data_IF_704448946090
#
_entry.id   IF_704448946090
#
_cell.length_a   1.000
_cell.length_b   1.000
_cell.length_c   1.000
_cell.angle_alpha   90.00
_cell.angle_beta   90.00
_cell.angle_gamma   90.00
#
_symmetry.space_group_name_H-M   'P 1'
#
loop_
_entity.id
_entity.type
_entity.pdbx_description
1 polymer ?
#
# COMPACT_ATOMS: atom_id res chain seq x y z
N UNK A 1 1.85 14.69 -26.99
CA UNK A 1 2.44 15.45 -26.05
C UNK A 1 1.86 15.30 -24.69
N UNK A 2 2.94 14.97 -23.74
CA UNK A 2 2.76 14.53 -22.20
C UNK A 2 3.27 15.80 -21.25
N UNK A 3 1.54 16.57 -20.88
CA UNK A 3 1.90 17.67 -20.36
C UNK A 3 2.24 17.22 -19.00
N UNK A 4 3.30 18.23 -18.39
CA UNK A 4 3.33 18.08 -16.98
C UNK A 4 2.31 18.72 -16.20
N UNK A 5 1.90 17.86 -15.48
CA UNK A 5 1.23 18.24 -14.07
C UNK A 5 1.86 19.22 -13.02
N UNK A 6 1.65 20.54 -12.95
CA UNK A 6 2.31 20.80 -11.55
C UNK A 6 0.90 20.81 -10.02
N UNK A 7 1.60 20.59 -9.17
CA UNK A 7 0.78 20.43 -7.56
C UNK A 7 1.09 21.36 -6.72
N UNK A 8 0.36 21.43 -5.63
CA UNK A 8 0.69 21.77 -4.50
C UNK A 8 1.20 20.68 -3.67
N UNK A 9 2.50 21.14 -3.24
CA UNK A 9 3.22 20.40 -2.31
C UNK A 9 2.39 20.19 -0.79
N UNK A 10 1.97 18.88 -0.34
CA UNK A 10 0.83 19.23 0.99
C UNK A 10 1.75 18.05 1.75
N UNK A 11 2.44 19.16 3.00
CA UNK A 11 3.39 18.63 3.76
C UNK A 11 2.29 17.48 4.89
N UNK A 12 2.47 16.44 5.26
CA UNK A 12 1.74 15.22 6.17
C UNK A 12 2.30 14.21 5.99
N UNK A 13 1.21 13.50 6.52
CA UNK A 13 1.63 12.54 7.23
C UNK A 13 0.51 11.12 5.91
N UNK A 14 1.24 10.38 5.67
CA UNK A 14 0.62 9.55 4.40
C UNK A 14 -0.25 8.37 4.59
N UNK A 15 -1.07 8.06 3.96
CA UNK A 15 -2.08 6.78 4.30
C UNK A 15 -3.08 6.52 2.96
N UNK A 16 -2.84 5.22 3.05
CA UNK A 16 -3.79 4.31 1.67
C UNK A 16 -4.96 3.69 1.62
N UNK A 17 -6.06 4.06 1.36
CA UNK A 17 -7.33 3.11 1.24
C UNK A 17 -7.36 2.14 0.34
N UNK A 18 -8.16 1.38 0.30
CA UNK A 18 -8.11 -0.19 -0.37
C UNK A 18 -9.61 -0.34 -0.51
N UNK A 19 -10.44 -0.36 -1.58
CA UNK A 19 -12.31 -0.54 -1.26
C UNK A 19 -12.73 -1.64 -2.32
N UNK A 20 -13.88 -2.38 -2.68
CA UNK A 20 -14.21 -2.84 -3.67
C UNK A 20 -15.54 -2.38 -2.79
N UNK A 21 -16.22 -1.99 -4.48
CA UNK A 21 -17.33 -1.50 -4.90
C UNK A 21 -18.37 -2.40 -5.43
N UNK A 22 -19.49 -2.02 -5.86
CA UNK A 22 -20.32 -2.47 -6.45
C UNK A 22 -21.41 -1.47 -6.73
N UNK A 23 -22.32 -1.10 -7.84
CA UNK A 23 -23.03 -0.06 -7.97
C UNK A 23 -23.28 1.34 -7.37
N UNK A 24 -21.81 1.57 -6.97
CA UNK A 24 -21.96 3.13 -6.38
C UNK A 24 -22.01 2.36 -4.79
N UNK A 25 -21.96 1.20 -4.23
CA UNK A 25 -21.74 0.99 -2.68
C UNK A 25 -20.37 0.36 -2.70
N UNK A 26 -19.64 0.44 -1.24
CA UNK A 26 -18.85 -0.20 -0.65
C UNK A 26 -18.97 -1.10 -0.29
N UNK A 27 -18.66 -2.57 -0.39
CA UNK A 27 -18.44 -3.49 0.04
C UNK A 27 -17.70 -3.95 0.72
N UNK A 28 -16.53 -3.36 0.83
CA UNK A 28 -15.44 -3.56 1.81
C UNK A 28 -14.21 -2.46 1.77
N UNK A 29 -14.00 -1.72 2.52
CA UNK A 29 -12.58 -0.89 2.93
C UNK A 29 -11.67 -1.31 4.20
N UNK A 30 -10.35 -0.81 3.96
CA UNK A 30 -9.07 -0.60 4.84
C UNK A 30 -8.76 0.56 4.30
N UNK A 31 -8.10 1.24 5.52
CA UNK A 31 -6.75 2.21 5.39
C UNK A 31 -5.86 1.97 6.58
N UNK A 32 -4.97 2.11 5.69
CA UNK A 32 -3.23 1.76 6.47
C UNK A 32 -2.56 3.27 6.45
N UNK A 33 -1.58 3.21 6.95
CA UNK A 33 -0.28 4.46 7.52
C UNK A 33 0.41 3.93 7.07
N UNK A 34 1.24 4.91 5.43
CA UNK A 34 2.30 4.71 4.89
C UNK A 34 3.54 4.99 5.60
N UNK A 35 3.95 4.76 6.74
CA UNK A 35 5.59 4.94 7.13
C UNK A 35 6.82 4.66 6.12
N UNK A 36 6.75 3.46 6.40
CA UNK A 36 7.86 2.76 5.57
C UNK A 36 7.69 2.44 4.55
N UNK A 37 8.53 2.91 3.36
CA UNK A 37 8.37 2.66 1.61
C UNK A 37 9.60 2.17 1.67
N UNK A 38 9.52 1.44 0.36
CA UNK A 38 10.42 1.11 -0.45
C UNK A 38 11.29 2.56 -1.06
N UNK A 39 12.05 3.29 -0.52
CA UNK A 39 12.28 4.62 -1.16
C UNK A 39 11.55 5.82 -1.00
N UNK A 40 10.70 6.57 -1.95
CA UNK A 40 9.64 7.19 -1.97
C UNK A 40 8.63 6.49 -2.50
N UNK A 41 8.21 5.32 -3.07
CA UNK A 41 7.53 4.79 -3.68
C UNK A 41 6.53 3.65 -2.67
N UNK A 42 6.54 2.44 -3.32
CA UNK A 42 5.55 2.05 -2.69
C UNK A 42 5.52 1.71 -1.23
N UNK A 43 4.55 1.44 -0.30
CA UNK A 43 4.65 1.07 0.81
C UNK A 43 4.92 -0.54 1.23
N UNK A 44 5.68 -0.64 2.01
CA UNK A 44 6.14 -1.82 2.87
C UNK A 44 6.02 -2.65 3.85
N UNK A 45 5.14 -1.78 4.98
CA UNK A 45 4.70 -1.72 5.68
C UNK A 45 2.81 -1.39 6.05
N UNK A 46 2.11 -2.14 6.53
CA UNK A 46 0.27 -1.78 6.27
C UNK A 46 0.02 -1.79 7.86
N UNK A 47 0.43 -0.59 8.47
CA UNK A 47 -0.20 -0.43 10.00
C UNK A 47 -1.89 -0.22 9.69
N UNK A 48 -2.80 -0.63 10.11
CA UNK A 48 -4.29 -1.28 10.06
C UNK A 48 -4.53 0.98 10.78
N UNK A 49 -5.56 1.13 10.28
CA UNK A 49 -5.56 2.74 10.68
C UNK A 49 -7.33 3.17 10.43
N UNK A 50 -8.02 3.40 11.07
CA UNK A 50 -9.34 4.09 11.05
C UNK A 50 -9.64 5.38 11.08
N UNK A 51 -10.11 5.65 9.45
CA UNK A 51 -11.24 7.06 9.29
C UNK A 51 -11.74 7.33 8.88
N UNK A 52 -12.84 7.57 9.16
CA UNK A 52 -14.17 8.19 8.86
C UNK A 52 -14.28 8.99 7.79
N UNK A 53 -13.35 9.72 7.93
CA UNK A 53 -13.08 10.58 6.70
C UNK A 53 -13.00 10.27 5.72
N UNK A 54 -11.42 9.73 5.64
CA UNK A 54 -11.46 9.08 4.61
C UNK A 54 -12.20 7.82 3.85
N UNK A 55 -13.38 6.82 5.03
CA UNK A 55 -13.85 6.59 4.40
C UNK A 55 -15.42 7.36 3.81
N UNK A 56 -15.94 8.16 4.31
CA UNK A 56 -16.52 9.21 3.81
C UNK A 56 -16.22 9.77 2.18
N UNK A 57 -15.06 10.05 2.15
CA UNK A 57 -14.85 10.51 0.67
C UNK A 57 -14.42 9.32 -0.03
N UNK A 58 -14.13 8.58 -0.05
CA UNK A 58 -14.08 7.25 -0.88
C UNK A 58 -15.32 6.72 -0.95
N UNK A 59 -16.47 6.85 0.12
CA UNK A 59 -18.24 6.18 -0.51
C UNK A 59 -18.81 7.72 -1.20
N UNK A 60 -18.86 8.69 -1.02
CA UNK A 60 -18.83 9.59 -1.67
C UNK A 60 -18.17 9.12 -3.49
N UNK A 61 -17.03 9.20 -3.48
CA UNK A 61 -16.49 8.80 -4.95
C UNK A 61 -17.44 8.01 -5.33
N UNK A 62 -17.25 6.52 -4.84
CA UNK A 62 -17.81 5.76 -5.51
C UNK A 62 -19.29 5.72 -5.99
N UNK A 63 -20.30 6.32 -5.09
CA UNK A 63 -21.47 6.83 -4.97
C UNK A 63 -21.69 7.44 -5.98
N UNK A 64 -20.82 8.69 -6.66
CA UNK A 64 -20.88 9.70 -7.49
C UNK A 64 -21.05 8.54 -8.63
N UNK A 65 -19.72 8.39 -9.00
CA UNK A 65 -19.52 7.69 -10.13
C UNK A 65 -20.07 6.07 -10.46
N UNK A 66 -21.07 6.03 -9.69
CA UNK A 66 -21.58 4.40 -10.21
C UNK A 66 -21.03 3.47 -9.74
N UNK A 67 -19.64 3.40 -9.31
CA UNK A 67 -18.74 2.33 -9.53
C UNK A 67 -18.57 1.08 -9.18
N UNK A 68 -18.27 0.31 -9.79
CA UNK A 68 -18.23 -1.19 -9.78
C UNK A 68 -16.70 -1.70 -9.86
N UNK A 69 -15.97 -2.38 -8.75
CA UNK A 69 -14.94 -2.58 -9.06
C UNK A 69 -13.64 -2.49 -7.56
N UNK A 70 -12.38 -2.64 -8.14
CA UNK A 70 -11.65 -2.40 -7.28
C UNK A 70 -11.11 -0.62 -7.38
N UNK A 71 -11.05 -0.43 -6.43
CA UNK A 71 -10.47 1.04 -5.81
C UNK A 71 -9.98 1.38 -4.51
N UNK A 72 -8.58 2.36 -4.88
CA UNK A 72 -7.54 2.38 -3.91
C UNK A 72 -7.42 3.87 -4.35
N UNK A 73 -7.14 4.73 -2.97
CA UNK A 73 -6.40 6.12 -2.82
C UNK A 73 -5.04 6.22 -2.22
N UNK A 74 -4.04 6.86 -2.55
CA UNK A 74 -3.39 7.77 -1.41
C UNK A 74 -3.77 8.98 -1.29
N UNK A 75 -3.60 9.38 0.42
CA UNK A 75 -4.04 10.46 1.36
C UNK A 75 -2.69 10.76 1.52
N UNK A 76 -2.78 11.99 1.79
CA UNK A 76 -1.76 13.31 2.63
C UNK A 76 -2.82 13.56 3.36
N UNK A 77 -2.65 13.58 4.98
CA UNK A 77 -3.27 14.43 6.11
C UNK A 77 -2.11 14.94 6.53
N UNK A 78 -2.63 17.16 6.12
CA UNK A 78 -1.77 17.96 6.14
C UNK A 78 -1.70 18.12 7.68
N UNK A 79 -0.69 18.52 8.39
CA UNK A 79 0.14 19.16 8.95
C UNK A 79 -0.71 20.30 9.86
N UNK A 80 -0.95 21.02 8.26
CA UNK A 80 -1.63 22.87 8.86
C UNK A 80 -2.84 22.92 9.52
N UNK A 81 -3.56 21.90 8.41
CA UNK A 81 -5.44 21.50 9.25
C UNK A 81 -5.99 20.34 9.09
N UNK A 82 -4.91 19.82 9.72
CA UNK A 82 -5.44 17.52 9.69
C UNK A 82 -6.30 17.38 8.95
N UNK A 83 -6.63 18.23 7.66
CA UNK A 83 -7.57 17.38 7.03
C UNK A 83 -6.73 16.40 5.87
N UNK A 84 -7.26 15.26 5.10
CA UNK A 84 -6.85 14.46 4.42
C UNK A 84 -7.47 14.60 3.07
N UNK A 85 -6.32 15.27 2.28
CA UNK A 85 -6.27 15.07 0.51
C UNK A 85 -6.21 13.97 -0.17
N UNK A 86 -6.92 13.65 -0.70
CA UNK A 86 -6.82 12.48 -1.80
C UNK A 86 -5.63 13.01 -3.19
N UNK A 87 -4.74 12.34 -3.16
CA UNK A 87 -3.55 12.84 -3.97
C UNK A 87 -3.51 11.64 -5.49
N UNK A 88 -4.15 10.40 -5.10
CA UNK A 88 -3.77 9.41 -6.39
C UNK A 88 -4.93 8.27 -6.03
N UNK A 89 -5.43 8.42 -7.43
CA UNK A 89 -6.39 7.09 -7.51
C UNK A 89 -5.93 5.93 -8.30
N UNK A 90 -5.85 4.56 -7.29
CA UNK A 90 -5.46 3.67 -8.54
C UNK A 90 -6.97 2.68 -7.94
N UNK A 91 -7.77 2.53 -9.51
CA UNK A 91 -8.84 1.56 -9.82
C UNK A 91 -8.41 0.09 -10.08
N UNK A 92 -8.05 -0.63 -9.07
CA UNK A 92 -7.24 -1.65 -8.90
C UNK A 92 -7.02 -2.08 -7.40
N UNK A 93 -6.45 -3.71 -7.37
CA UNK A 93 -5.99 -4.26 -6.34
C UNK A 93 -4.65 -3.23 -6.07
N UNK A 94 -4.98 -2.99 -4.36
CA UNK A 94 -3.31 -2.33 -4.30
C UNK A 94 -3.18 -3.07 -2.66
N UNK A 95 -1.83 -3.26 -2.19
CA UNK A 95 -1.48 -3.73 -0.54
C UNK A 95 -2.46 -3.61 0.45
N UNK A 96 -3.04 -2.84 0.36
CA UNK A 96 -4.87 -2.78 1.42
C UNK A 96 -5.18 -3.66 1.09
N UNK A 97 -5.33 -4.82 0.16
CA UNK A 97 -5.72 -6.17 0.34
C UNK A 97 -5.54 -7.22 1.63
N UNK A 98 -4.20 -6.90 2.02
CA UNK A 98 -3.17 -7.62 2.86
C UNK A 98 -4.10 -7.46 4.70
N UNK A 99 -4.61 -6.70 4.65
CA UNK A 99 -5.36 -6.22 5.61
C UNK A 99 -6.43 -7.45 5.82
N UNK A 100 -7.62 -7.76 4.82
CA UNK A 100 -8.28 -8.62 5.09
C UNK A 100 -8.08 -10.32 5.08
N UNK A 101 -9.16 -11.09 5.79
CA UNK A 101 -8.99 -12.22 5.96
C UNK A 101 -9.63 -12.34 4.47
N UNK A 102 -9.44 -14.07 4.01
CA UNK A 102 -10.30 -14.52 3.37
C UNK A 102 -11.45 -14.10 2.75
N UNK A 103 -12.40 -14.09 4.00
CA UNK A 103 -13.62 -13.38 3.47
C UNK A 103 -13.90 -11.95 2.34
N UNK A 104 -12.81 -11.33 2.48
CA UNK A 104 -12.83 -10.46 1.25
C UNK A 104 -13.53 -11.19 0.09
N UNK A 105 -13.02 -12.53 -0.18
CA UNK A 105 -13.43 -13.20 -1.29
C UNK A 105 -14.95 -12.49 -2.12
N UNK A 106 -15.49 -12.92 -0.84
CA UNK A 106 -17.42 -12.74 -0.82
C UNK A 106 -17.14 -11.38 -1.31
N UNK A 107 -17.01 -10.41 -1.42
CA UNK A 107 -16.94 -8.72 -1.56
C UNK A 107 -16.77 -9.10 -3.91
N UNK A 108 -16.23 -10.51 -4.39
CA UNK A 108 -16.65 -10.64 -5.70
C UNK A 108 -17.52 -11.70 -6.38
N UNK A 109 -18.21 -11.95 -5.18
CA UNK A 109 -19.57 -13.04 -5.56
C UNK A 109 -20.42 -12.06 -6.36
N UNK A 110 -20.82 -12.35 -7.39
CA UNK A 110 -22.31 -11.40 -8.38
C UNK A 110 -23.22 -11.45 -7.31
N UNK A 111 -23.39 -12.83 -6.20
CA UNK A 111 -25.07 -12.72 -5.65
C UNK A 111 -24.71 -12.02 -3.91
N UNK A 112 -23.56 -11.23 -3.58
CA UNK A 112 -23.05 -10.91 -2.80
C UNK A 112 -24.05 -9.81 -2.27
N UNK A 113 -24.82 -9.94 -0.91
CA UNK A 113 -25.83 -9.05 -0.72
C UNK A 113 -24.99 -7.54 -0.23
N UNK A 114 -25.02 -6.62 -1.17
CA UNK A 114 -24.16 -5.01 -0.34
C UNK A 114 -24.39 -4.74 0.67
N UNK A 115 -25.20 -5.18 1.48
CA UNK A 115 -25.89 -4.97 2.73
C UNK A 115 -24.82 -5.18 3.87
N UNK A 116 -23.53 -6.01 3.63
CA UNK A 116 -22.94 -6.78 4.52
C UNK A 116 -21.46 -5.95 4.13
N UNK A 117 -20.95 -4.93 5.19
CA UNK A 117 -19.79 -4.25 5.07
C UNK A 117 -18.67 -5.06 5.48
N UNK A 118 -18.04 -5.58 4.80
CA UNK A 118 -16.94 -6.06 5.12
C UNK A 118 -15.61 -5.62 5.51
N UNK A 119 -15.04 -5.79 6.82
CA UNK A 119 -14.50 -4.86 7.57
C UNK A 119 -12.97 -5.89 7.72
N UNK A 120 -11.73 -5.04 7.55
CA UNK A 120 -10.66 -5.60 7.73
C UNK A 120 -10.39 -6.57 8.97
N UNK A 121 -9.92 -8.06 9.32
CA UNK A 121 -9.99 -8.91 10.32
C UNK A 121 -8.49 -8.92 11.11
N UNK A 122 -7.92 -7.61 11.08
CA UNK A 122 -6.83 -7.39 11.09
C UNK A 122 -5.94 -6.81 11.97
N UNK A 123 -6.56 -6.42 13.36
CA UNK A 123 -5.78 -5.52 14.31
C UNK A 123 -4.25 -5.64 14.06
N UNK A 124 -3.76 -6.51 13.58
CA UNK A 124 -1.82 -6.80 13.32
C UNK A 124 -1.57 -6.36 11.80
N UNK A 125 -0.70 -5.29 11.78
CA UNK A 125 -0.05 -4.75 10.81
C UNK A 125 0.49 -6.08 9.75
N UNK A 126 0.95 -5.47 8.65
CA UNK A 126 1.15 -6.56 7.69
C UNK A 126 2.66 -5.68 6.92
N UNK A 127 3.38 -6.95 6.86
CA UNK A 127 4.46 -5.78 6.20
C UNK A 127 5.13 -7.36 5.07
N UNK A 128 5.89 -6.27 3.84
CA UNK A 128 7.06 -7.45 3.31
C UNK A 128 7.91 -7.20 4.27
N UNK A 129 8.65 -8.77 4.97
CA UNK A 129 9.83 -8.62 5.99
C UNK A 129 10.76 -8.13 5.37
N UNK A 130 11.18 -8.99 3.96
CA UNK A 130 12.51 -8.62 3.26
C UNK A 130 12.79 -7.21 2.93
N UNK A 131 11.68 -6.32 2.21
CA UNK A 131 11.77 -5.68 1.82
C UNK A 131 11.71 -3.73 2.99
N UNK A 132 11.36 -4.30 4.33
CA UNK A 132 11.58 -3.76 5.35
C UNK A 132 13.16 -3.80 5.92
N UNK A 133 13.73 -4.91 6.09
CA UNK A 133 14.92 -4.87 6.17
C UNK A 133 15.87 -4.30 4.96
N UNK A 134 15.30 -4.21 3.88
CA UNK A 134 16.81 -3.58 2.79
C UNK A 134 16.24 -2.39 2.49
N UNK A 135 15.44 -1.44 2.59
CA UNK A 135 14.74 -0.28 2.36
C UNK A 135 14.17 0.54 4.10
N UNK A 136 14.08 0.16 5.21
CA UNK A 136 13.84 0.67 6.06
C UNK A 136 14.69 0.52 6.97
N UNK A 137 15.11 -0.69 7.23
CA UNK A 137 16.58 -0.39 8.19
C UNK A 137 17.96 0.67 8.13
N UNK A 138 18.16 0.72 6.97
CA UNK A 138 19.64 1.60 6.16
C UNK A 138 18.84 2.87 6.29
N UNK A 139 17.56 3.16 6.56
CA UNK A 139 17.25 4.54 6.84
C UNK A 139 16.85 5.03 8.52
N UNK A 140 17.07 4.05 9.37
CA UNK A 140 17.25 4.22 10.64
C UNK A 140 18.67 5.12 11.38
N UNK A 141 18.41 6.20 11.92
CA UNK A 141 19.14 7.17 12.59
C UNK A 141 19.44 7.25 13.53
N UNK A 142 18.63 6.73 15.05
CA UNK A 142 18.11 6.75 16.24
C UNK A 142 18.00 5.80 16.90
N UNK A 143 18.26 5.77 18.06
CA UNK A 143 18.22 4.60 19.04
C UNK A 143 16.54 4.46 19.06
N UNK A 144 15.21 5.70 18.92
CA UNK A 144 14.02 5.66 19.00
C UNK A 144 13.66 4.68 18.16
N UNK A 145 13.84 5.26 16.84
CA UNK A 145 13.40 4.86 15.19
C UNK A 145 13.98 3.01 15.28
N UNK A 146 15.38 3.13 15.52
CA UNK A 146 15.48 1.28 16.11
C UNK A 146 14.59 0.60 16.76
N UNK A 147 14.12 0.78 18.05
CA UNK A 147 12.84 0.34 18.97
C UNK A 147 12.05 0.33 18.67
N UNK A 148 11.27 1.16 17.33
CA UNK A 148 9.76 1.93 16.56
C UNK A 148 9.92 0.21 15.57
N UNK A 149 11.04 0.40 14.84
CA UNK A 149 11.17 -0.59 13.66
C UNK A 149 11.42 -1.80 14.30
N UNK A 150 11.87 -2.67 15.34
CA UNK A 150 12.05 -3.67 15.65
C UNK A 150 10.82 -3.98 16.39
N UNK A 151 9.99 -2.96 17.16
CA UNK A 151 8.44 -3.15 17.73
C UNK A 151 7.46 -3.54 16.28
N UNK A 152 7.43 -2.65 15.23
CA UNK A 152 6.61 -2.96 14.40
C UNK A 152 6.90 -3.88 13.51
N UNK A 153 8.54 -4.63 13.34
CA UNK A 153 8.84 -6.00 12.41
C UNK A 153 8.02 -7.20 13.19
N UNK A 154 8.64 -6.90 14.75
CA UNK A 154 7.88 -8.60 15.44
C UNK A 154 6.45 -8.30 15.26
N UNK A 155 5.74 -7.48 15.23
CA UNK A 155 4.25 -7.08 15.52
C UNK A 155 3.32 -7.28 14.08
N UNK A 156 4.37 -7.43 13.25
CA UNK A 156 3.70 -7.51 11.86
C UNK A 156 3.84 -8.91 11.35
N UNK A 157 2.76 -9.40 10.37
CA UNK A 157 2.73 -10.55 10.03
C UNK A 157 3.59 -10.17 8.80
N UNK A 158 4.35 -11.16 8.05
CA UNK A 158 4.66 -10.75 6.79
C UNK A 158 3.69 -11.68 5.45
N UNK A 159 3.60 -11.32 4.46
CA UNK A 159 2.11 -11.31 3.47
C UNK A 159 3.13 -12.54 2.42
N UNK A 160 4.69 -12.61 2.55
CA UNK A 160 4.99 -13.34 1.47
C UNK A 160 5.50 -14.72 2.14
N UNK A 161 5.61 -14.92 3.43
CA UNK A 161 5.98 -15.68 4.02
C UNK A 161 4.87 -16.99 4.71
N UNK A 162 5.14 -18.00 4.16
CA UNK A 162 4.11 -19.20 4.40
C UNK A 162 4.45 -20.65 4.57
N UNK A 163 4.66 -21.08 6.11
CA UNK A 163 5.10 -22.46 6.13
C UNK A 163 4.76 -23.77 5.23
N UNK A 164 3.96 -23.32 4.44
CA UNK A 164 3.45 -24.79 3.86
C UNK A 164 3.28 -24.06 2.45
N UNK A 165 3.38 -23.24 2.15
CA UNK A 165 4.21 -22.55 0.74
C UNK A 165 5.45 -21.57 0.93
N UNK A 166 6.63 -22.21 1.05
CA UNK A 166 8.03 -21.46 1.08
C UNK A 166 8.47 -20.67 -0.01
N UNK A 167 7.83 -21.08 -1.65
CA UNK A 167 8.27 -21.12 -2.75
C UNK A 167 8.44 -19.35 -3.25
N UNK A 168 7.40 -18.45 -2.76
CA UNK A 168 7.03 -17.72 -3.24
C UNK A 168 8.37 -16.39 -2.50
N UNK A 169 8.71 -17.36 -1.04
CA UNK A 169 9.42 -16.71 0.14
C UNK A 169 11.06 -16.69 -0.73
N UNK A 170 11.59 -17.99 -0.45
CA UNK A 170 12.84 -18.26 -1.12
C UNK A 170 12.72 -17.31 -2.59
N UNK A 171 11.92 -17.23 -3.73
CA UNK A 171 12.04 -16.52 -4.86
C UNK A 171 12.31 -15.51 -4.72
N UNK A 172 12.08 -14.32 -3.51
CA UNK A 172 12.87 -13.05 -3.24
C UNK A 172 13.83 -12.89 -3.36
N UNK A 173 15.16 -14.15 -2.84
CA UNK A 173 16.42 -14.19 -3.16
C UNK A 173 16.96 -13.93 -4.41
N UNK A 174 16.26 -14.69 -5.44
CA UNK A 174 16.73 -14.83 -6.79
C UNK A 174 15.81 -13.62 -7.60
N UNK A 175 14.68 -12.95 -7.15
CA UNK A 175 14.58 -11.38 -7.81
C UNK A 175 15.30 -10.70 -7.15
N UNK A 176 16.09 -10.67 -5.98
CA UNK A 176 17.32 -9.67 -5.07
C UNK A 176 18.29 -9.66 -6.57
N UNK A 177 18.73 -11.17 -6.61
CA UNK A 177 20.04 -11.23 -7.13
C UNK A 177 19.97 -10.86 -8.53
N UNK A 178 18.76 -11.11 -9.38
CA UNK A 178 18.97 -10.62 -10.70
C UNK A 178 18.60 -9.11 -10.54
N UNK A 179 17.76 -8.41 -9.92
CA UNK A 179 18.22 -6.80 -9.79
C UNK A 179 19.26 -5.99 -9.66
N UNK A 180 19.82 -6.68 -8.90
CA UNK A 180 21.26 -6.59 -8.28
C UNK A 180 22.04 -6.99 -9.39
N UNK A 181 22.26 -7.87 -10.34
CA UNK A 181 22.64 -7.83 -11.47
C UNK A 181 22.17 -6.89 -12.80
N UNK A 182 21.17 -6.71 -12.97
CA UNK A 182 20.74 -5.51 -13.92
C UNK A 182 20.96 -4.15 -13.36
N UNK A 183 20.98 -3.78 -12.35
CA UNK A 183 21.93 -2.52 -11.06
C UNK A 183 23.08 -2.27 -11.87
N UNK A 184 23.83 -3.47 -11.86
CA UNK A 184 25.37 -3.23 -11.72
C UNK A 184 25.30 -3.15 -13.03
N UNK A 185 24.79 -3.43 -14.44
CA UNK A 185 25.12 -3.65 -15.84
C UNK A 185 24.81 -2.46 -16.13
N UNK A 186 23.51 -2.09 -15.46
CA UNK A 186 22.83 -0.53 -15.88
C UNK A 186 23.51 0.73 -15.44
N UNK A 187 24.55 0.46 -14.21
CA UNK A 187 24.79 1.55 -13.37
C UNK A 187 23.92 2.64 -12.60
N UNK A 188 23.35 1.51 -11.91
CA UNK A 188 21.83 2.24 -11.77
C UNK A 188 21.65 1.55 -10.33
N UNK A 189 20.67 2.21 -9.25
CA UNK A 189 20.60 1.69 -7.72
C UNK A 189 19.54 0.29 -7.77
N UNK A 190 19.57 -0.57 -7.00
CA UNK A 190 18.90 -1.53 -6.91
C UNK A 190 17.10 -0.91 -7.01
N UNK A 191 16.71 0.12 -6.96
CA UNK A 191 15.57 1.22 -6.25
C UNK A 191 15.09 0.79 -8.05
N UNK A 192 16.12 1.57 -8.90
CA UNK A 192 15.80 2.17 -10.41
C UNK A 192 15.76 0.64 -11.00
N UNK A 193 16.85 -0.13 -10.77
CA UNK A 193 16.54 -1.56 -11.45
C UNK A 193 15.24 -2.30 -11.43
N UNK A 194 14.57 -2.07 -10.46
CA UNK A 194 12.92 -2.56 -10.29
C UNK A 194 11.52 -1.95 -10.44
N UNK A 195 12.23 -0.75 -11.07
CA UNK A 195 11.69 0.03 -11.65
C UNK A 195 11.65 0.50 -13.50
N UNK A 196 12.64 0.09 -13.43
CA UNK A 196 13.55 0.69 -15.29
C UNK A 196 12.55 0.07 -16.62
N UNK A 197 11.79 -0.92 -16.22
CA UNK A 197 11.03 -1.11 -17.18
C UNK A 197 9.65 -0.33 -17.18
N UNK A 198 9.17 0.14 -16.53
CA UNK A 198 7.85 1.04 -15.85
C UNK A 198 7.92 2.64 -15.69
N UNK A 199 9.05 2.89 -15.19
CA UNK A 199 9.76 3.86 -14.76
C UNK A 199 9.55 4.98 -15.99
N UNK A 200 8.84 6.18 -15.94
CA UNK A 200 9.11 7.07 -17.39
C UNK A 200 10.09 8.12 -16.82
N UNK A 201 11.32 8.28 -16.84
CA UNK A 201 12.30 9.52 -16.34
C UNK A 201 12.49 10.59 -16.89
N UNK A 202 11.61 10.73 -17.95
CA UNK A 202 11.87 11.85 -18.88
C UNK A 202 13.19 11.62 -19.63
N UNK A 203 13.68 11.00 -20.19
CA UNK A 203 14.47 10.51 -21.19
C UNK A 203 13.64 9.74 -21.82
#
# INVERSE_FOLDING_TARGET
DYPWVFQEYIKGKAYCSYSIAQDGKLLAHSVYSSIYCAGQGATIHFEPFESEEILNIVEKIVKELNYTGQISFDFIRSDANNVYYPIECNPRATSGIYLFSESITEAFRSDYNPSTFIKPNSDKSKMVAFAMLIYALPTLRTLGQGKDFIKKFYKSKDVVFRLNDMKPFISQFRGLAYYADLGKKNNISLMEATTMDIEWNGK
#
